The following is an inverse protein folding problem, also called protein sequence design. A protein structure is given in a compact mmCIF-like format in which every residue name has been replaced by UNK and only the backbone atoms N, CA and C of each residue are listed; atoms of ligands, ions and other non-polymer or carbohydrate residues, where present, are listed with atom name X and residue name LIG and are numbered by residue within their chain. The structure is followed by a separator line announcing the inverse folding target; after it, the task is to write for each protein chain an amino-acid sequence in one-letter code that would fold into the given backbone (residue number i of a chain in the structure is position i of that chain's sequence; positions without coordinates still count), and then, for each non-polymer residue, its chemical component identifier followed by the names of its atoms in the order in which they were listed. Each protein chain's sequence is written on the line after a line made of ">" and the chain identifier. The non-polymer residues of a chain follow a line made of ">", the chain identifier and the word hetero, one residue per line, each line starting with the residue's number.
data_IF_460789947702
#
_entry.id   IF_460789947702
#
_cell.length_a   1.000
_cell.length_b   1.000
_cell.length_c   1.000
_cell.angle_alpha   90.00
_cell.angle_beta   90.00
_cell.angle_gamma   90.00
#
_symmetry.space_group_name_H-M   'P 1'
#
loop_
_entity.id
_entity.type
_entity.pdbx_description
1 polymer ?
#
# COMPACT_ATOMS: atom_id res chain seq x y z
N UNK A 1 -15.21 9.71 -9.73
CA UNK A 1 -14.10 9.61 -9.46
C UNK A 1 -13.81 11.08 -8.51
N UNK A 2 -13.77 11.23 -7.50
CA UNK A 2 -13.98 12.78 -7.07
C UNK A 2 -12.43 13.01 -6.36
N UNK A 3 -12.06 14.27 -7.43
CA UNK A 3 -10.63 14.44 -7.26
C UNK A 3 -10.36 15.20 -6.34
N UNK A 4 -11.57 16.19 -5.86
CA UNK A 4 -11.44 17.00 -4.43
C UNK A 4 -11.00 15.84 -3.12
N UNK A 5 -11.70 14.70 -3.41
CA UNK A 5 -11.51 13.83 -1.87
C UNK A 5 -10.09 12.91 -2.13
N UNK A 6 -9.38 13.05 -3.72
CA UNK A 6 -8.63 12.21 -3.40
C UNK A 6 -7.20 13.23 -3.49
N UNK A 7 -7.07 14.27 -4.17
CA UNK A 7 -6.06 15.77 -3.39
C UNK A 7 -6.37 15.51 -1.92
N UNK A 8 -7.81 15.45 -1.16
CA UNK A 8 -7.31 15.88 0.28
C UNK A 8 -6.64 14.74 1.04
N UNK A 9 -6.93 13.51 0.52
CA UNK A 9 -6.06 12.08 1.26
C UNK A 9 -4.74 12.45 0.79
N UNK A 10 -4.02 12.67 -0.42
CA UNK A 10 -2.79 12.86 -0.54
C UNK A 10 -2.38 13.89 0.17
N UNK A 11 -2.53 14.89 0.49
CA UNK A 11 -2.32 16.34 1.45
C UNK A 11 -2.21 15.99 3.15
N UNK A 12 -3.16 14.76 3.50
CA UNK A 12 -3.17 14.26 4.39
C UNK A 12 -1.94 13.57 5.10
N UNK A 13 -1.94 12.27 3.87
CA UNK A 13 -0.87 11.41 3.92
C UNK A 13 0.61 12.56 4.37
N UNK A 14 0.91 12.95 2.84
CA UNK A 14 2.21 13.87 2.63
C UNK A 14 2.19 15.01 4.25
N UNK A 15 1.45 15.60 4.87
CA UNK A 15 1.49 16.04 5.81
C UNK A 15 2.09 15.07 7.39
N UNK A 16 1.74 14.47 7.33
CA UNK A 16 1.87 12.87 7.98
C UNK A 16 3.32 12.03 8.34
N UNK A 17 4.04 12.06 7.01
CA UNK A 17 4.49 11.20 6.77
C UNK A 17 5.75 11.96 6.39
N UNK A 18 6.03 13.12 5.73
CA UNK A 18 6.12 13.84 4.83
C UNK A 18 6.38 15.49 5.02
N UNK A 19 6.02 15.49 6.35
CA UNK A 19 5.76 16.88 7.17
C UNK A 19 7.37 17.95 6.37
N UNK A 20 8.35 17.43 6.21
CA UNK A 20 9.38 18.35 5.87
C UNK A 20 10.17 17.65 4.56
N UNK A 21 9.62 17.10 3.90
CA UNK A 21 9.89 16.00 2.68
C UNK A 21 9.25 15.93 1.69
N UNK A 22 9.17 16.51 0.45
CA UNK A 22 8.51 16.00 -0.65
C UNK A 22 8.57 14.74 -0.90
N UNK A 23 7.71 13.87 -1.00
CA UNK A 23 7.03 12.55 -1.78
C UNK A 23 7.53 12.96 -3.59
N UNK A 24 8.16 12.72 -4.26
CA UNK A 24 8.52 12.84 -5.70
C UNK A 24 7.13 12.86 -6.49
N UNK A 25 6.94 13.44 -7.47
CA UNK A 25 5.28 12.66 -8.39
C UNK A 25 5.40 11.97 -8.82
N UNK A 26 6.80 11.10 -9.37
CA UNK A 26 6.94 9.98 -9.67
C UNK A 26 6.52 8.83 -8.63
N UNK A 27 6.88 8.69 -7.60
CA UNK A 27 6.03 7.75 -6.42
C UNK A 27 4.80 7.90 -6.24
N UNK A 28 4.02 9.34 -6.17
CA UNK A 28 2.49 9.68 -6.35
C UNK A 28 2.30 8.97 -7.80
N UNK A 29 2.40 9.11 -9.01
CA UNK A 29 1.68 8.59 -10.17
C UNK A 29 1.86 6.56 -10.19
N UNK A 30 3.05 6.44 -9.58
CA UNK A 30 3.18 4.57 -9.52
C UNK A 30 1.99 4.35 -8.66
N UNK A 31 2.01 4.91 -7.73
CA UNK A 31 0.84 4.50 -6.16
C UNK A 31 -0.99 4.70 -7.31
N UNK A 32 -0.85 5.62 -7.92
CA UNK A 32 -2.42 5.49 -8.66
C UNK A 32 -2.17 4.54 -10.00
N UNK A 33 -0.82 4.14 -10.55
CA UNK A 33 -0.69 3.23 -11.86
C UNK A 33 -1.46 2.10 -10.77
N UNK A 34 -0.86 1.89 -9.80
CA UNK A 34 -0.94 0.37 -8.67
C UNK A 34 -2.54 -0.01 -8.67
N UNK A 35 -3.09 1.23 -8.21
CA UNK A 35 -4.65 1.28 -7.87
C UNK A 35 -4.90 1.29 -9.27
N UNK A 36 -4.81 1.64 -10.59
CA UNK A 36 -5.61 1.99 -11.69
C UNK A 36 -5.35 0.34 -12.25
N UNK A 37 -4.65 -0.14 -12.22
CA UNK A 37 -4.18 -1.79 -13.04
C UNK A 37 -4.84 -2.69 -11.40
N UNK A 38 -5.03 -2.22 -10.26
CA UNK A 38 -6.41 -3.34 -9.83
C UNK A 38 -5.02 -4.70 -9.25
N UNK A 39 -4.00 -4.34 -8.96
CA UNK A 39 -3.11 -4.86 -8.19
C UNK A 39 -2.97 -4.83 -6.64
N UNK A 40 -4.00 -4.72 -5.96
CA UNK A 40 -4.02 -4.36 -4.66
C UNK A 40 -5.06 -5.61 -4.23
N UNK A 41 -5.20 -6.48 -3.46
CA UNK A 41 -5.81 -7.43 -2.79
C UNK A 41 -5.75 -7.37 -1.15
N UNK A 42 -7.51 -6.91 -0.71
CA UNK A 42 -7.62 -6.98 0.53
C UNK A 42 -7.20 -8.52 0.46
N UNK A 43 -6.09 -8.67 1.72
CA UNK A 43 -6.31 -9.86 2.66
C UNK A 43 -7.75 -9.61 3.61
N UNK A 44 -8.68 -10.15 3.91
CA UNK A 44 -9.47 -10.75 5.05
C UNK A 44 -8.90 -11.79 6.03
N UNK A 45 -8.59 -11.33 7.26
CA UNK A 45 -8.23 -11.92 8.50
C UNK A 45 -9.54 -12.47 9.55
N UNK A 46 -9.33 -13.08 10.43
CA UNK A 46 -10.29 -13.52 11.58
C UNK A 46 -9.48 -12.34 12.76
N UNK A 47 -8.31 -12.17 11.97
CA UNK A 47 -7.92 -11.29 13.71
C UNK A 47 -8.08 -9.86 13.02
N UNK A 48 -8.07 -9.11 14.39
CA UNK A 48 -8.34 -7.10 14.28
C UNK A 48 -7.76 -6.57 13.63
N UNK A 49 -6.63 -7.42 12.39
CA UNK A 49 -6.24 -6.25 11.39
C UNK A 49 -6.72 -5.67 10.22
N UNK A 50 -7.38 -4.78 10.01
CA UNK A 50 -8.37 -4.21 9.23
C UNK A 50 -7.81 -3.55 7.88
N UNK A 51 -6.56 -4.05 8.06
CA UNK A 51 -5.58 -3.40 6.83
C UNK A 51 -4.48 -3.83 6.57
N UNK A 52 -4.62 -4.99 6.22
CA UNK A 52 -3.56 -6.41 5.70
C UNK A 52 -3.91 -6.03 4.58
N UNK A 53 -2.56 -5.76 3.43
CA UNK A 53 -3.07 -5.82 1.92
C UNK A 53 -1.91 -6.67 0.84
N UNK A 54 -2.13 -7.26 -0.06
CA UNK A 54 -1.09 -8.25 -0.68
C UNK A 54 -1.23 -7.34 -2.03
N UNK A 55 0.43 -6.83 -2.83
CA UNK A 55 0.25 -6.02 -3.63
C UNK A 55 1.04 -7.29 -4.78
N UNK A 56 0.66 -7.46 -6.00
CA UNK A 56 1.45 -7.99 -6.85
C UNK A 56 2.16 -7.50 -7.75
N UNK A 57 3.35 -6.89 -7.49
CA UNK A 57 4.49 -6.03 -8.42
C UNK A 57 5.09 -6.87 -9.65
N UNK A 58 5.61 -6.03 -10.01
CA UNK A 58 6.58 -5.98 -10.71
C UNK A 58 8.06 -7.22 -10.93
N UNK A 59 8.50 -6.64 -9.52
CA UNK A 59 9.81 -7.20 -8.79
C UNK A 59 9.65 -8.34 -7.99
N UNK A 60 8.17 -8.37 -7.65
CA UNK A 60 8.06 -9.31 -6.65
C UNK A 60 6.79 -8.71 -5.59
N UNK A 61 6.09 -9.87 -5.38
CA UNK A 61 4.92 -9.35 -4.25
C UNK A 61 5.61 -8.59 -2.82
N UNK A 62 4.30 -7.69 -2.48
CA UNK A 62 5.10 -6.97 -1.35
C UNK A 62 3.53 -7.19 -0.23
N UNK A 63 3.52 -7.39 0.76
CA UNK A 63 2.56 -6.95 1.68
C UNK A 63 2.39 -5.67 2.42
N UNK A 64 1.79 -5.22 3.01
CA UNK A 64 1.93 -3.31 3.31
C UNK A 64 0.38 -3.78 4.35
N UNK A 65 1.02 -3.63 5.47
CA UNK A 65 -0.06 -2.75 6.71
C UNK A 65 -0.39 -1.38 6.63
N UNK A 66 -1.23 -0.97 6.10
CA UNK A 66 -1.87 0.46 5.93
C UNK A 66 -1.70 1.16 6.96
N UNK A 67 -0.81 2.42 6.25
CA UNK A 67 -0.44 3.28 7.58
C UNK A 67 0.46 2.93 8.17
N UNK A 68 1.40 1.64 8.45
CA UNK A 68 2.17 1.21 9.28
C UNK A 68 3.39 0.77 8.24
N UNK A 69 3.68 -0.44 8.02
CA UNK A 69 4.50 -1.24 7.19
C UNK A 69 4.25 -1.33 5.58
N UNK A 70 5.41 -1.51 5.17
CA UNK A 70 5.56 -2.02 3.75
C UNK A 70 7.11 -3.25 3.69
N UNK A 71 6.72 -4.52 3.01
CA UNK A 71 8.26 -5.59 2.87
C UNK A 71 8.74 -5.29 2.08
N UNK A 72 8.33 -3.55 1.02
CA UNK A 72 9.27 -3.62 -0.16
C UNK A 72 10.70 -3.21 0.39
N UNK A 73 11.49 -3.28 -0.43
CA UNK A 73 12.95 -3.10 -0.54
C UNK A 73 13.49 -1.47 0.34
N UNK A 74 12.62 -0.64 -0.84
CA UNK A 74 12.74 0.82 -0.62
C UNK A 74 11.83 1.28 0.65
N UNK A 75 11.13 0.58 1.79
CA UNK A 75 10.67 0.99 3.28
C UNK A 75 11.51 0.33 3.76
N UNK A 76 12.18 -1.36 3.79
CA UNK A 76 13.05 -1.68 4.68
C UNK A 76 14.27 -1.08 4.71
N UNK A 77 14.65 -0.96 3.65
CA UNK A 77 16.30 -0.36 3.52
C UNK A 77 16.23 1.17 4.09
N UNK A 78 15.28 2.06 4.11
CA UNK A 78 15.16 3.66 4.87
C UNK A 78 14.81 3.10 6.78
N UNK A 79 14.21 1.88 6.83
CA UNK A 79 14.10 2.04 8.06
C UNK A 79 15.39 1.37 9.19
N UNK A 80 16.01 0.90 7.75
CA UNK A 80 17.47 0.08 8.59
C UNK A 80 18.28 1.02 8.66
N UNK A 81 18.68 1.35 7.56
CA UNK A 81 20.20 2.19 7.48
C UNK A 81 19.80 3.96 7.88
N UNK A 82 18.56 4.16 8.05
CA UNK A 82 18.33 5.38 8.90
C UNK A 82 17.30 5.69 9.59
N UNK A 83 17.08 4.78 10.48
CA UNK A 83 16.06 4.46 11.70
C UNK A 83 15.06 5.40 11.15
N UNK A 84 14.53 5.86 9.76
CA UNK A 84 13.28 6.77 9.20
C UNK A 84 12.04 5.90 8.48
N UNK A 85 11.12 5.81 9.75
CA UNK A 85 10.13 5.62 9.17
C UNK A 85 9.09 6.56 7.44
N UNK A 86 10.04 6.16 6.40
CA UNK A 86 9.31 6.84 5.34
C UNK A 86 8.63 6.19 4.33
N UNK A 87 7.07 6.26 4.24
CA UNK A 87 6.34 5.34 3.88
C UNK A 87 6.04 5.52 2.44
N UNK A 88 6.09 3.98 1.65
CA UNK A 88 6.44 4.27 0.45
C UNK A 88 5.29 4.34 -0.31
N UNK A 89 5.34 4.21 -1.75
CA UNK A 89 3.85 4.28 -2.46
C UNK A 89 2.96 3.30 -2.69
N UNK A 90 3.67 2.09 -1.95
CA UNK A 90 2.91 0.69 -1.64
C UNK A 90 1.70 1.40 -0.63
N UNK A 91 2.24 1.81 0.41
CA UNK A 91 1.30 2.63 1.42
C UNK A 91 0.53 3.46 1.08
N UNK A 92 1.18 4.35 0.42
CA UNK A 92 0.76 5.43 -0.28
C UNK A 92 -1.07 4.44 -1.22
N UNK A 93 -0.52 3.90 -1.91
CA UNK A 93 -1.52 3.23 -2.65
C UNK A 93 -2.58 2.41 -1.87
N UNK A 94 -2.27 1.41 -0.68
CA UNK A 94 -2.99 1.07 -0.07
C UNK A 94 -4.14 1.95 0.86
N UNK A 95 -3.50 3.25 1.25
CA UNK A 95 -4.19 4.33 2.06
C UNK A 95 -5.46 4.91 1.07
N UNK A 96 -5.05 4.85 -0.18
CA UNK A 96 -6.18 5.39 -1.26
C UNK A 96 -6.89 4.57 -1.89
N UNK A 97 -6.61 3.43 -2.54
CA UNK A 97 -7.58 2.58 -2.74
C UNK A 97 -8.54 2.02 -2.35
N UNK A 98 -9.08 2.86 -0.54
CA UNK A 98 -10.69 2.79 0.10
C UNK A 98 -11.53 3.38 -0.67
N UNK A 99 -10.91 4.62 -1.58
CA UNK A 99 -11.17 5.70 -1.93
C UNK A 99 -11.98 5.84 -3.38
N UNK A 100 -11.28 4.19 -4.23
CA UNK A 100 -11.36 3.38 -5.19
C UNK A 100 -12.68 2.48 -5.49
N UNK A 101 -13.42 3.10 -6.50
CA UNK A 101 -14.72 1.97 -6.54
C UNK A 101 -14.11 1.15 -7.52
N UNK A 102 -12.93 0.08 -6.62
CA UNK A 102 -12.37 -0.75 -7.85
C UNK A 102 -12.99 -2.22 -7.48
N UNK A 103 -13.55 -2.90 -8.14
CA UNK A 103 -13.58 -4.22 -7.76
C UNK A 103 -12.78 -5.00 -6.69
N UNK A 104 -12.97 -4.93 -5.68
CA UNK A 104 -11.74 -5.08 -4.47
C UNK A 104 -11.49 -6.71 -4.22
N UNK A 105 -10.57 -7.38 -5.54
CA UNK A 105 -10.75 -8.79 -4.54
C UNK A 105 -9.94 -9.12 -3.39
N UNK A 106 -11.00 -9.43 -2.46
CA UNK A 106 -10.68 -10.27 -1.22
C UNK A 106 -10.27 -11.81 -1.63
N UNK A 107 -9.52 -11.71 -0.27
CA UNK A 107 -9.02 -13.08 -0.68
C UNK A 107 -8.84 -13.25 1.52
N UNK A 108 -9.38 -14.52 1.68
CA UNK A 108 -9.14 -15.07 3.23
C UNK A 108 -7.08 -14.98 3.22
N UNK A 109 -6.82 -15.15 4.36
CA UNK A 109 -5.15 -15.22 4.32
C UNK A 109 -4.90 -16.69 4.38
N UNK A 110 -5.87 -17.36 5.27
CA UNK A 110 -5.53 -19.08 4.90
C UNK A 110 -5.37 -19.59 3.86
N UNK A 111 -6.40 -19.01 3.37
CA UNK A 111 -6.35 -19.32 1.36
C UNK A 111 -5.08 -19.24 0.58
N UNK A 112 -4.70 -17.80 0.86
CA UNK A 112 -3.23 -17.79 0.34
C UNK A 112 -2.44 -18.25 1.00
N UNK A 113 -2.20 -18.73 1.68
CA UNK A 113 -1.31 -19.24 2.52
C UNK A 113 -1.27 -20.18 2.03
N UNK A 114 -2.49 -21.46 2.00
CA UNK A 114 -2.62 -22.53 1.34
C UNK A 114 -1.33 -22.73 -0.05
N UNK A 115 -2.05 -21.57 -0.79
CA UNK A 115 -2.01 -21.54 -2.25
C UNK A 115 -0.14 -21.31 -2.41
N UNK A 116 0.33 -20.95 -1.39
CA UNK A 116 1.67 -21.04 -1.02
C UNK A 116 2.62 -21.92 -0.99
N UNK A 117 1.89 -22.99 -0.07
CA UNK A 117 2.46 -23.85 0.67
C UNK A 117 2.35 -25.26 -0.56
N UNK A 118 1.48 -25.26 -0.75
CA UNK A 118 1.19 -26.02 -1.48
C UNK A 118 1.53 -26.63 -2.66
N UNK A 119 2.52 -25.63 -3.34
CA UNK A 119 3.34 -25.38 -4.57
C UNK A 119 4.72 -25.63 -4.37
#
# INVERSE_FOLDING_TARGET
>A
MNYNSLRINIRKYLKRYYYKNKLPVKRINKALELIKENKIVILENSFPFENLYYIKGKKGDYYVIKNVACTCYGFVSLLVKKYKMKPCYHILACTLVKNYRLDKKKINLEGLVDSILLK
#
